data_IF_184919837356
#
_entry.id   IF_184919837356
#
_cell.length_a   1.000
_cell.length_b   1.000
_cell.length_c   1.000
_cell.angle_alpha   90.00
_cell.angle_beta   90.00
_cell.angle_gamma   90.00
#
_symmetry.space_group_name_H-M   'P 1'
#
loop_
_entity.id
_entity.type
_entity.pdbx_description
1 polymer ?
#
# COMPACT_ATOMS: atom_id res chain seq x y z
N UNK A 1 0.93 -10.74 11.31
CA UNK A 1 2.70 -10.95 10.55
C UNK A 1 2.61 -11.24 9.25
N UNK A 2 1.97 -12.64 8.65
CA UNK A 2 1.97 -12.55 7.31
C UNK A 2 1.36 -11.80 6.06
N UNK A 3 0.10 -11.24 6.88
CA UNK A 3 -0.50 -10.67 5.79
C UNK A 3 0.27 -8.90 5.67
N UNK A 4 0.97 -8.97 6.56
CA UNK A 4 1.83 -7.10 6.14
C UNK A 4 2.91 -7.70 5.39
N UNK A 5 3.41 -8.61 5.56
CA UNK A 5 4.32 -9.07 4.42
C UNK A 5 4.21 -9.38 3.50
N UNK A 6 2.86 -10.00 2.99
CA UNK A 6 2.29 -10.17 1.96
C UNK A 6 1.83 -9.08 1.35
N UNK A 7 1.90 -8.15 1.77
CA UNK A 7 1.05 -6.91 1.34
C UNK A 7 -0.16 -6.50 0.93
N UNK A 8 -1.17 -7.46 1.88
CA UNK A 8 -2.74 -8.01 1.98
C UNK A 8 -3.06 -7.00 3.22
N UNK A 9 -2.36 -5.69 3.27
CA UNK A 9 -2.79 -4.67 4.47
C UNK A 9 -3.83 -4.77 4.61
N UNK A 10 -5.12 -5.46 4.14
CA UNK A 10 -6.91 -4.64 4.53
C UNK A 10 -7.06 -5.60 5.31
N UNK A 11 -6.27 -7.28 4.94
CA UNK A 11 -6.26 -8.65 5.78
C UNK A 11 -5.64 -8.78 7.36
N UNK A 12 -4.44 -7.88 6.92
CA UNK A 12 -3.77 -7.49 8.48
C UNK A 12 -4.55 -6.71 9.26
N UNK A 13 -5.16 -5.99 9.10
CA UNK A 13 -5.66 -4.57 9.47
C UNK A 13 -6.91 -5.73 10.21
N UNK A 14 -8.04 -6.49 9.78
CA UNK A 14 -8.98 -6.69 10.25
C UNK A 14 -8.57 -8.07 11.21
N UNK A 15 -7.52 -8.77 11.18
CA UNK A 15 -6.72 -9.42 11.76
C UNK A 15 -6.27 -9.03 13.08
N UNK A 16 -5.63 -7.73 12.84
CA UNK A 16 -5.55 -6.98 14.09
C UNK A 16 -6.39 -6.03 15.00
N UNK A 17 -7.45 -6.12 14.59
CA UNK A 17 -8.96 -5.28 14.79
C UNK A 17 -9.18 -6.36 15.59
N UNK A 18 -9.91 -7.55 15.19
CA UNK A 18 -10.07 -9.20 15.64
C UNK A 18 -8.85 -9.88 16.96
N UNK A 19 -7.96 -9.31 16.82
CA UNK A 19 -7.18 -9.82 18.02
C UNK A 19 -7.01 -8.05 19.22
N UNK A 20 -7.60 -6.58 18.97
CA UNK A 20 -7.37 -6.01 19.73
C UNK A 20 -8.43 -6.39 20.35
N UNK A 21 -10.08 -6.64 19.77
CA UNK A 21 -11.11 -6.90 20.92
C UNK A 21 -11.06 -7.99 21.24
N UNK A 22 -10.31 -9.29 20.81
CA UNK A 22 -9.89 -9.93 21.95
C UNK A 22 -9.25 -9.80 23.29
N UNK A 23 -8.07 -9.38 23.17
CA UNK A 23 -7.75 -8.75 24.07
C UNK A 23 -8.06 -7.29 25.42
N UNK A 24 -8.87 -7.14 24.51
CA UNK A 24 -9.66 -5.56 25.40
C UNK A 24 -10.66 -6.68 26.39
N UNK A 25 -11.48 -8.12 25.54
CA UNK A 25 -12.32 -8.64 26.70
C UNK A 25 -11.34 -9.20 27.71
N UNK A 26 -10.15 -9.87 27.21
CA UNK A 26 -9.06 -10.79 28.31
C UNK A 26 -8.41 -9.24 29.46
N UNK A 27 -9.06 -8.32 29.12
CA UNK A 27 -8.03 -7.18 29.82
C UNK A 27 -6.73 -6.96 29.70
N UNK A 28 -5.72 -7.63 28.68
CA UNK A 28 -4.54 -7.90 28.59
C UNK A 28 -3.99 -6.46 27.74
N UNK A 29 -3.58 -5.30 28.77
CA UNK A 29 -3.36 -4.46 28.11
C UNK A 29 -1.99 -4.90 27.41
N UNK A 30 -1.28 -4.90 28.15
CA UNK A 30 0.47 -5.45 27.66
C UNK A 30 0.46 -5.72 26.03
N UNK A 31 -0.69 -6.54 25.61
CA UNK A 31 -0.67 -7.15 24.03
C UNK A 31 -1.25 -6.36 23.65
N UNK A 32 -1.82 -5.43 23.59
CA UNK A 32 -2.80 -4.30 23.00
C UNK A 32 -1.64 -3.45 22.02
N UNK A 33 -0.87 -3.37 23.12
CA UNK A 33 0.56 -2.12 22.32
C UNK A 33 0.81 -2.74 21.08
N UNK A 34 1.37 -3.91 21.04
CA UNK A 34 1.76 -4.59 19.80
C UNK A 34 0.66 -4.49 18.31
N UNK A 35 -0.76 -4.42 18.86
CA UNK A 35 -1.33 -4.08 17.80
C UNK A 35 -1.69 -2.98 17.30
N UNK A 36 -1.73 -2.14 18.17
CA UNK A 36 -2.05 -0.79 17.77
C UNK A 36 -0.35 -0.37 16.92
N UNK A 37 0.41 -0.29 17.22
CA UNK A 37 2.08 -0.15 16.47
C UNK A 37 1.85 -0.83 15.15
N UNK A 38 1.38 -1.88 15.07
CA UNK A 38 1.08 -3.16 14.09
C UNK A 38 0.07 -2.16 12.74
N UNK A 39 -1.16 -1.73 13.27
CA UNK A 39 -1.64 -0.76 12.63
C UNK A 39 -1.03 0.32 11.90
N UNK A 40 -0.63 1.13 12.81
CA UNK A 40 -0.06 2.25 12.50
C UNK A 40 0.62 2.41 11.42
N UNK A 41 2.06 0.75 11.66
CA UNK A 41 2.84 0.71 10.60
C UNK A 41 2.27 0.42 9.04
N UNK A 42 0.70 -0.46 9.20
CA UNK A 42 0.25 -1.23 8.35
C UNK A 42 -0.04 0.37 7.52
N UNK A 43 -1.20 1.15 8.18
CA UNK A 43 -1.88 2.24 7.41
C UNK A 43 -0.46 3.49 6.63
N UNK A 44 0.67 3.69 7.20
CA UNK A 44 2.04 3.96 7.05
C UNK A 44 2.50 3.23 5.98
N UNK A 45 2.11 1.68 5.62
CA UNK A 45 2.99 1.63 4.68
C UNK A 45 1.62 1.80 3.26
N UNK A 46 0.60 1.71 3.79
CA UNK A 46 -0.85 2.64 2.48
C UNK A 46 -0.85 3.98 2.14
N UNK A 47 0.13 4.65 2.93
CA UNK A 47 0.23 5.57 2.37
C UNK A 47 -1.16 6.71 3.46
N UNK A 48 -1.86 6.10 4.41
CA UNK A 48 -2.24 6.77 5.20
C UNK A 48 -1.84 7.54 6.38
N UNK A 49 -1.26 8.82 6.33
CA UNK A 49 -0.59 9.41 7.47
C UNK A 49 -1.27 9.49 8.53
N UNK A 50 -2.64 10.19 8.05
CA UNK A 50 -3.06 10.25 9.52
C UNK A 50 -3.72 9.23 10.41
N UNK A 51 -3.90 8.08 9.79
CA UNK A 51 -4.63 6.93 10.88
C UNK A 51 -3.18 6.35 11.24
N UNK A 52 -2.31 6.04 10.24
CA UNK A 52 -0.55 6.14 11.20
C UNK A 52 -0.26 6.62 12.25
N UNK A 53 -0.77 8.06 12.08
CA UNK A 53 0.05 8.91 13.40
C UNK A 53 -1.01 8.81 14.43
N UNK A 54 -2.65 8.47 14.10
CA UNK A 54 -3.49 8.11 15.37
C UNK A 54 -2.87 6.66 16.21
N UNK A 55 -2.58 5.82 15.57
CA UNK A 55 -2.74 4.29 16.22
C UNK A 55 -1.12 4.43 16.93
N UNK A 56 0.14 4.83 16.24
CA UNK A 56 1.58 5.36 16.81
C UNK A 56 0.95 6.21 18.30
N UNK A 57 0.19 7.31 18.06
CA UNK A 57 -0.29 7.42 19.19
C UNK A 57 -0.88 7.09 20.29
N UNK A 58 -1.78 6.30 20.23
CA UNK A 58 -2.26 5.03 21.06
C UNK A 58 -1.54 4.14 21.55
N UNK A 59 -0.75 3.81 21.13
CA UNK A 59 0.96 2.55 20.98
C UNK A 59 1.83 3.98 21.75
N UNK A 60 1.94 4.92 21.77
CA UNK A 60 2.89 5.89 22.87
C UNK A 60 1.87 5.81 24.11
N UNK A 61 0.77 6.12 24.40
CA UNK A 61 -0.45 6.33 25.18
C UNK A 61 -0.27 5.00 26.36
N UNK A 62 -0.17 3.87 25.70
CA UNK A 62 -0.54 2.74 25.92
C UNK A 62 0.94 2.31 26.39
N UNK A 63 2.13 2.67 26.37
CA UNK A 63 3.41 1.93 26.66
C UNK A 63 3.95 3.32 27.79
N UNK A 64 3.44 4.20 27.83
CA UNK A 64 3.74 5.26 28.87
C UNK A 64 2.74 4.96 29.99
N UNK A 65 1.53 4.33 29.93
CA UNK A 65 0.38 3.78 30.93
C UNK A 65 1.05 2.52 31.88
N UNK A 66 1.85 1.80 30.90
CA UNK A 66 2.01 0.81 31.49
C UNK A 66 3.60 0.92 31.96
N UNK A 67 4.58 1.59 31.48
CA UNK A 67 5.77 2.21 32.02
C UNK A 67 5.51 2.73 33.67
N UNK A 68 4.47 3.96 33.62
CA UNK A 68 3.85 4.51 34.62
C UNK A 68 3.37 3.34 35.67
N UNK A 69 2.64 2.27 35.26
CA UNK A 69 1.83 1.18 36.49
C UNK A 69 3.48 0.70 37.31
N UNK A 70 4.60 0.41 36.36
CA UNK A 70 5.37 -0.30 36.50
C UNK A 70 6.52 0.13 37.70
N UNK A 71 6.76 1.64 37.18
CA UNK A 71 7.51 2.59 38.06
C UNK A 71 7.08 2.78 39.69
N UNK A 72 5.95 2.45 39.56
CA UNK A 72 4.80 2.87 41.13
C UNK A 72 4.77 1.50 41.57
N UNK A 73 4.63 0.28 41.17
CA UNK A 73 4.65 -1.07 41.34
C UNK A 73 6.32 -1.44 42.81
N UNK A 74 7.45 -0.62 41.32
CA UNK A 74 8.88 -0.97 41.88
C UNK A 74 8.95 -0.05 43.06
N UNK A 75 8.57 1.22 43.34
CA UNK A 75 8.31 2.55 44.21
C UNK A 75 7.69 1.94 45.84
N UNK A 76 6.51 1.32 45.56
CA UNK A 76 5.51 0.73 46.80
C UNK A 76 6.04 -0.51 47.33
N UNK A 77 7.22 -1.76 46.29
CA UNK A 77 8.02 -2.39 46.92
C UNK A 77 9.24 -2.12 47.29
N UNK A 78 9.93 -0.83 47.29
CA UNK A 78 11.21 0.03 48.02
C UNK A 78 10.54 0.81 49.03
N UNK A 79 9.74 1.08 49.69
CA UNK A 79 8.92 1.54 50.44
C UNK A 79 8.31 0.16 51.74
N UNK A 80 8.07 -1.16 51.12
CA UNK A 80 8.03 -2.14 51.95
C UNK A 80 9.08 -2.68 52.64
N UNK A 81 10.46 -2.61 51.67
CA UNK A 81 11.82 -2.77 52.16
C UNK A 81 12.07 -1.96 53.03
N UNK A 82 12.01 -0.96 52.90
CA UNK A 82 12.54 0.08 53.86
C UNK A 82 11.92 0.16 54.91
N UNK A 83 10.84 0.02 55.09
CA UNK A 83 9.89 0.08 56.44
C UNK A 83 10.44 -1.25 57.17
N UNK A 84 10.91 -2.62 56.31
CA UNK A 84 11.44 -3.36 57.13
C UNK A 84 12.87 -3.71 57.42
N UNK A 85 13.32 -3.26 56.85
CA UNK A 85 14.78 -2.20 57.51
C UNK A 85 14.67 -2.21 58.64
N UNK A 86 13.77 -0.81 58.86
CA UNK A 86 13.62 0.12 59.69
C UNK A 86 12.54 -1.12 61.11
N UNK A 87 12.04 -1.77 60.85
CA UNK A 87 11.64 -2.83 62.03
C UNK A 87 12.35 -3.71 62.27
N UNK A 88 12.92 -4.55 61.62
CA UNK A 88 14.39 -4.78 62.10
C UNK A 88 15.65 -4.17 62.78
N UNK A 89 15.90 -3.08 62.32
CA UNK A 89 16.96 -1.99 63.27
C UNK A 89 16.30 -1.91 64.83
N UNK A 90 14.78 -1.72 64.83
CA UNK A 90 14.28 -1.28 66.36
C UNK A 90 14.15 -2.65 67.00
N UNK A 91 14.57 -4.00 66.22
CA UNK A 91 14.09 -5.28 66.99
C UNK A 91 15.41 -5.52 67.07
N UNK A 92 16.73 -5.14 66.27
CA UNK A 92 18.27 -5.30 66.83
C UNK A 92 18.71 -4.26 68.01
N UNK A 93 17.89 -3.11 68.35
CA UNK A 93 18.21 -2.48 69.48
C UNK A 93 17.73 -3.69 70.93
N UNK A 94 16.62 -4.19 71.08
CA UNK A 94 16.00 -4.75 71.83
C UNK A 94 16.88 -6.54 72.24
N UNK A 95 17.22 -6.45 71.20
CA UNK A 95 18.11 -8.23 71.43
C UNK A 95 19.90 -7.97 71.35
N UNK A 96 20.36 -6.59 71.95
CA UNK A 96 21.49 -6.28 72.06
C UNK A 96 22.44 -7.14 73.47
N UNK A 97 21.74 -7.97 73.51
CA UNK A 97 22.60 -9.19 74.05
C UNK A 97 23.41 -10.41 74.16
N UNK A 98 23.93 -9.89 72.93
CA UNK A 98 24.98 -11.33 72.37
C UNK A 98 25.37 -11.12 71.52
N UNK A 99 27.00 -11.43 71.81
CA UNK A 99 27.72 -11.64 70.91
C UNK A 99 27.65 -12.76 69.56
N UNK A 100 26.71 -13.50 69.88
CA UNK A 100 26.01 -14.26 68.79
C UNK A 100 25.51 -13.81 67.68
N UNK A 101 25.01 -12.55 67.76
CA UNK A 101 24.59 -11.87 66.27
C UNK A 101 25.35 -11.30 65.30
N UNK A 102 26.80 -10.91 65.90
CA UNK A 102 27.50 -10.01 64.98
C UNK A 102 28.05 -11.24 63.90
N UNK A 103 27.78 -12.80 64.28
CA UNK A 103 28.34 -14.01 63.27
C UNK A 103 27.07 -13.88 62.62
N UNK A 104 25.81 -13.89 63.16
CA UNK A 104 24.75 -14.23 62.28
C UNK A 104 24.56 -12.94 60.88
N UNK A 105 24.62 -11.82 61.50
CA UNK A 105 24.68 -10.97 60.20
C UNK A 105 25.74 -10.72 59.13
N UNK A 106 26.91 -11.30 59.70
CA UNK A 106 27.66 -11.68 58.72
C UNK A 106 27.19 -12.39 58.05
N UNK A 107 26.76 -13.78 58.48
CA UNK A 107 26.73 -15.00 57.62
C UNK A 107 24.73 -14.33 56.88
N UNK A 108 24.37 -13.68 57.16
CA UNK A 108 23.00 -13.01 56.65
C UNK A 108 23.49 -12.07 55.64
N UNK A 109 24.69 -11.08 55.66
CA UNK A 109 25.14 -10.54 54.26
C UNK A 109 25.73 -11.26 53.75
N UNK A 110 26.84 -12.60 53.92
CA UNK A 110 27.22 -12.82 52.82
C UNK A 110 26.44 -13.81 51.99
N UNK A 111 25.39 -14.21 52.42
CA UNK A 111 23.98 -14.93 51.95
C UNK A 111 22.93 -14.16 50.72
N UNK A 112 23.10 -12.85 51.46
CA UNK A 112 22.45 -12.10 50.52
C UNK A 112 23.62 -11.48 49.78
N UNK A 113 24.69 -11.06 49.81
CA UNK A 113 25.45 -11.04 48.90
C UNK A 113 26.03 -12.26 47.86
N UNK A 114 25.68 -13.32 48.02
CA UNK A 114 25.88 -14.78 47.16
C UNK A 114 24.33 -14.89 46.20
N UNK A 115 23.61 -13.97 47.02
CA UNK A 115 21.90 -14.23 46.33
C UNK A 115 21.90 -13.29 45.24
N UNK A 116 22.39 -12.05 45.47
CA UNK A 116 22.16 -11.19 44.79
C UNK A 116 23.33 -11.22 43.45
N UNK A 117 24.63 -12.01 43.77
CA UNK A 117 25.62 -12.11 42.42
C UNK A 117 25.19 -13.44 42.46
N UNK A 118 24.05 -14.24 42.18
CA UNK A 118 23.65 -15.23 41.70
C UNK A 118 22.34 -14.84 41.19
N UNK A 119 21.59 -13.80 40.98
CA UNK A 119 20.67 -12.88 40.62
C UNK A 119 21.52 -12.18 39.51
N UNK A 120 22.21 -11.33 40.04
CA UNK A 120 23.13 -10.73 38.62
C UNK A 120 23.35 -11.59 37.58
N UNK A 121 23.94 -12.77 38.18
CA UNK A 121 24.29 -13.87 36.70
C UNK A 121 23.52 -14.51 36.45
N UNK A 122 22.32 -15.05 36.95
CA UNK A 122 20.98 -15.13 35.91
C UNK A 122 20.65 -14.23 35.21
N UNK A 123 20.84 -12.42 35.25
CA UNK A 123 20.01 -11.34 34.89
C UNK A 123 21.14 -11.25 33.46
N UNK A 124 22.71 -11.30 33.82
CA UNK A 124 23.63 -11.31 32.74
C UNK A 124 23.10 -12.70 31.58
N UNK A 125 23.17 -13.89 32.22
CA UNK A 125 22.78 -15.05 31.61
C UNK A 125 21.68 -14.38 30.39
N UNK A 126 21.08 -14.34 31.24
CA UNK A 126 19.20 -14.12 30.70
C UNK A 126 19.37 -13.22 29.74
N UNK A 127 20.12 -11.86 29.56
CA UNK A 127 20.17 -10.77 28.64
C UNK A 127 21.06 -11.24 27.14
N UNK A 128 22.02 -12.01 27.89
CA UNK A 128 23.12 -12.58 26.80
C UNK A 128 22.27 -13.48 25.73
N UNK A 129 21.66 -14.41 26.39
CA UNK A 129 20.78 -15.46 26.03
C UNK A 129 19.75 -14.90 24.57
N UNK A 130 19.29 -13.84 25.47
CA UNK A 130 18.31 -12.89 24.81
C UNK A 130 18.35 -12.19 23.49
N UNK A 131 19.88 -11.34 24.31
CA UNK A 131 20.65 -10.73 22.80
C UNK A 131 21.21 -12.01 21.70
N UNK A 132 21.99 -12.83 21.77
CA UNK A 132 22.02 -13.37 20.85
C UNK A 132 20.83 -14.14 19.91
N UNK A 133 19.39 -14.33 20.71
CA UNK A 133 18.34 -14.64 20.17
C UNK A 133 17.78 -13.79 19.31
N UNK A 134 18.02 -12.16 19.44
CA UNK A 134 17.63 -11.16 18.77
C UNK A 134 18.36 -11.21 17.85
N UNK A 135 19.80 -11.12 17.57
CA UNK A 135 20.80 -11.01 16.56
C UNK A 135 20.60 -12.28 15.79
N UNK A 136 20.15 -13.15 16.29
CA UNK A 136 19.65 -14.71 15.16
C UNK A 136 18.93 -14.48 14.12
N UNK A 137 17.57 -14.05 15.26
CA UNK A 137 16.11 -13.76 14.48
C UNK A 137 16.19 -12.57 13.46
N UNK A 138 17.15 -11.33 13.87
CA UNK A 138 17.33 -10.57 12.91
C UNK A 138 18.09 -10.66 12.12
N UNK A 139 19.31 -11.32 12.18
CA UNK A 139 19.95 -11.86 10.66
C UNK A 139 18.74 -13.43 9.92
N UNK A 140 18.06 -13.84 10.37
CA UNK A 140 16.85 -14.47 9.75
C UNK A 140 16.17 -13.79 9.05
N UNK A 141 15.64 -12.59 9.53
CA UNK A 141 14.94 -11.64 9.05
C UNK A 141 15.21 -10.87 7.89
N UNK A 142 16.42 -10.71 7.97
CA UNK A 142 17.26 -10.16 7.04
C UNK A 142 17.52 -11.12 5.49
N UNK A 143 17.56 -11.96 5.84
CA UNK A 143 17.96 -13.03 5.14
C UNK A 143 16.94 -13.37 4.59
N UNK A 144 15.51 -13.22 5.23
CA UNK A 144 14.38 -13.81 4.23
C UNK A 144 13.76 -12.25 3.32
N UNK A 145 14.17 -11.12 3.70
CA UNK A 145 13.61 -10.25 3.48
C UNK A 145 14.39 -9.72 2.21
N UNK A 146 16.27 -10.23 2.25
CA UNK A 146 16.93 -10.28 1.31
C UNK A 146 16.34 -10.95 -0.21
N UNK A 147 15.53 -12.34 0.27
CA UNK A 147 15.75 -13.42 -0.63
C UNK A 147 14.46 -13.45 -0.89
N UNK A 148 13.16 -12.21 -0.34
CA UNK A 148 12.34 -11.77 -0.89
C UNK A 148 12.22 -11.02 -1.75
N UNK A 149 13.02 -9.82 -1.68
CA UNK A 149 13.58 -8.84 -2.72
C UNK A 149 14.19 -9.26 -4.11
N UNK A 150 15.40 -10.20 -3.79
CA UNK A 150 15.74 -10.74 -5.11
C UNK A 150 14.85 -11.44 -5.31
N UNK A 151 14.02 -12.14 -5.30
CA UNK A 151 12.77 -12.83 -5.85
C UNK A 151 11.40 -11.92 -6.37
N UNK A 152 12.14 -10.89 -6.10
CA UNK A 152 10.87 -9.88 -6.88
C UNK A 152 11.60 -9.65 -7.85
N UNK A 153 13.02 -8.97 -7.30
CA UNK A 153 13.75 -8.70 -8.97
C UNK A 153 13.65 -9.57 -10.27
N UNK A 154 14.20 -10.72 -9.37
CA UNK A 154 14.10 -11.81 -10.76
C UNK A 154 12.81 -12.02 -11.72
N UNK A 155 11.63 -11.78 -11.05
CA UNK A 155 10.04 -11.60 -11.15
C UNK A 155 10.14 -10.47 -12.58
N UNK A 156 10.65 -9.49 -11.74
CA UNK A 156 10.51 -8.47 -12.57
C UNK A 156 11.45 -8.86 -14.18
N UNK A 157 12.99 -8.99 -13.93
CA UNK A 157 13.60 -9.21 -14.82
C UNK A 157 13.24 -10.18 -15.62
N UNK A 158 12.62 -11.39 -15.14
CA UNK A 158 12.09 -12.83 -16.39
C UNK A 158 10.94 -11.74 -16.87
N UNK A 159 9.62 -10.96 -16.29
CA UNK A 159 9.02 -10.40 -17.03
C UNK A 159 9.68 -9.58 -18.11
N UNK A 160 10.00 -8.80 -18.15
CA UNK A 160 10.99 -8.01 -18.88
C UNK A 160 11.12 -9.04 -20.16
N UNK A 161 12.47 -9.81 -19.82
CA UNK A 161 13.22 -10.81 -21.18
C UNK A 161 11.90 -11.04 -21.61
N UNK A 162 10.77 -12.10 -20.85
CA UNK A 162 9.97 -12.05 -22.03
C UNK A 162 9.07 -11.58 -22.59
N UNK A 163 8.85 -10.52 -22.14
CA UNK A 163 7.82 -9.29 -22.96
C UNK A 163 8.88 -8.94 -24.62
N UNK A 164 10.13 -8.78 -24.28
CA UNK A 164 11.11 -8.50 -25.35
C UNK A 164 10.94 -9.95 -26.47
N UNK A 165 10.98 -10.89 -26.27
CA UNK A 165 11.11 -12.14 -26.61
C UNK A 165 9.80 -12.60 -27.32
N UNK A 166 8.50 -12.27 -26.95
CA UNK A 166 7.07 -12.75 -26.72
C UNK A 166 7.00 -11.38 -27.98
N UNK A 167 7.43 -9.74 -27.95
CA UNK A 167 6.83 -8.78 -28.78
C UNK A 167 7.51 -9.32 -30.31
N UNK A 168 9.03 -9.66 -30.58
CA UNK A 168 9.69 -9.77 -31.71
C UNK A 168 8.56 -10.61 -32.30
N UNK A 169 8.33 -12.29 -32.14
CA UNK A 169 7.45 -13.13 -33.18
C UNK A 169 6.30 -12.40 -33.40
N UNK A 170 5.56 -11.24 -32.34
CA UNK A 170 4.06 -11.26 -32.27
C UNK A 170 3.96 -9.69 -33.20
N UNK A 171 5.35 -9.01 -33.38
CA UNK A 171 5.54 -8.10 -34.68
C UNK A 171 5.45 -8.67 -35.93
N UNK A 172 6.59 -9.55 -35.96
CA UNK A 172 6.32 -10.41 -37.40
C UNK A 172 4.68 -10.84 -37.78
N UNK A 173 4.04 -11.42 -36.91
CA UNK A 173 2.53 -11.98 -37.24
C UNK A 173 1.40 -11.32 -37.22
N UNK A 174 1.74 -9.87 -36.67
CA UNK A 174 1.63 -8.48 -37.29
C UNK A 174 1.97 -7.79 -38.48
N UNK A 175 2.59 -8.06 -38.71
CA UNK A 175 3.78 -7.49 -40.16
C UNK A 175 3.32 -8.84 -41.65
N UNK A 176 3.34 -9.97 -40.95
CA UNK A 176 2.74 -10.50 -42.41
C UNK A 176 0.94 -11.05 -42.53
N UNK A 177 0.00 -10.78 -41.24
CA UNK A 177 -1.27 -10.66 -41.53
C UNK A 177 -1.43 -9.30 -42.07
N UNK A 178 -1.09 -8.08 -42.06
CA UNK A 178 -1.14 -6.91 -42.53
C UNK A 178 -0.97 -7.17 -44.51
N UNK A 179 0.55 -7.91 -44.74
CA UNK A 179 1.00 -8.42 -45.84
C UNK A 179 -0.01 -9.22 -46.59
N UNK A 180 -0.60 -10.09 -45.77
CA UNK A 180 -1.59 -10.92 -46.32
C UNK A 180 -3.14 -10.53 -46.31
N UNK A 181 -3.26 -9.58 -45.74
CA UNK A 181 -4.71 -8.48 -46.23
C UNK A 181 -4.41 -7.39 -47.02
N UNK A 182 -3.48 -6.75 -47.22
CA UNK A 182 -3.03 -5.80 -48.41
C UNK A 182 -2.80 -6.89 -50.03
N UNK A 183 -2.36 -8.01 -49.64
CA UNK A 183 -2.14 -8.90 -51.22
C UNK A 183 -3.40 -9.41 -51.58
N UNK A 184 -4.47 -9.94 -50.80
CA UNK A 184 -5.94 -10.37 -51.02
C UNK A 184 -6.72 -9.87 -50.90
N UNK A 185 -6.58 -8.39 -51.10
CA UNK A 185 -7.87 -7.48 -51.01
C UNK A 185 -9.06 -7.93 -51.45
N UNK A 186 -9.41 -8.13 -52.59
CA UNK A 186 -10.39 -9.41 -52.99
C UNK A 186 -10.84 -10.16 -52.87
N UNK A 187 -10.25 -10.79 -51.46
CA UNK A 187 -10.62 -12.36 -50.90
C UNK A 187 -11.70 -11.92 -49.83
N UNK A 188 -12.75 -11.81 -49.30
CA UNK A 188 -13.29 -11.03 -48.21
C UNK A 188 -13.34 -11.91 -47.00
N UNK A 189 -13.17 -13.29 -47.51
CA UNK A 189 -12.83 -14.52 -46.16
C UNK A 189 -11.00 -13.87 -45.40
N UNK A 190 -10.14 -13.75 -46.42
CA UNK A 190 -8.43 -13.49 -46.30
C UNK A 190 -8.33 -12.07 -45.62
N UNK A 191 -9.21 -11.45 -46.05
CA UNK A 191 -9.11 -9.85 -45.18
C UNK A 191 -9.68 -9.83 -43.71
N UNK A 192 -10.75 -10.94 -43.58
CA UNK A 192 -10.96 -10.75 -42.39
C UNK A 192 -10.81 -11.56 -41.19
N UNK A 193 -9.59 -12.88 -41.66
CA UNK A 193 -8.80 -13.68 -41.27
C UNK A 193 -7.62 -12.87 -40.41
N UNK A 194 -6.94 -12.11 -41.86
CA UNK A 194 -6.08 -11.29 -41.20
C UNK A 194 -6.34 -10.35 -40.45
N UNK A 195 -7.44 -9.70 -40.08
CA UNK A 195 -8.15 -8.57 -39.51
C UNK A 195 -7.98 -9.39 -38.12
N UNK A 196 -8.73 -10.22 -38.49
CA UNK A 196 -8.25 -11.05 -36.78
C UNK A 196 -7.21 -11.68 -36.10
N UNK A 197 -6.57 -11.61 -36.91
CA UNK A 197 -5.15 -12.32 -36.40
C UNK A 197 -4.40 -10.77 -35.79
N UNK A 198 -4.54 -9.81 -36.72
CA UNK A 198 -3.93 -8.29 -36.19
C UNK A 198 -4.65 -7.50 -34.79
N UNK A 199 -5.82 -8.08 -34.55
CA UNK A 199 -6.26 -7.60 -33.45
C UNK A 199 -5.93 -8.50 -32.28
N UNK A 200 -6.05 -9.79 -32.72
CA UNK A 200 -5.68 -10.46 -31.49
C UNK A 200 -4.23 -10.31 -30.93
N UNK A 201 -3.10 -10.42 -32.20
CA UNK A 201 -1.79 -9.56 -31.75
C UNK A 201 -1.36 -8.37 -31.13
N UNK A 202 -2.39 -7.35 -31.55
CA UNK A 202 -2.39 -6.27 -30.79
C UNK A 202 -2.94 -5.88 -29.44
N UNK A 203 -3.99 -7.08 -29.24
CA UNK A 203 -4.44 -7.44 -28.11
C UNK A 203 -3.51 -7.64 -26.78
N UNK A 204 -2.58 -8.92 -27.44
CA UNK A 204 -1.71 -10.00 -27.09
C UNK A 204 -0.41 -8.57 -26.54
N UNK A 205 -0.09 -8.09 -27.40
CA UNK A 205 1.21 -7.07 -27.23
C UNK A 205 0.84 -6.11 -26.09
N UNK A 206 -0.88 -5.21 -26.11
CA UNK A 206 -1.15 -4.65 -25.25
C UNK A 206 -0.86 -5.33 -23.56
N UNK A 207 -1.47 -6.56 -23.73
CA UNK A 207 -1.79 -7.65 -22.38
C UNK A 207 0.33 -7.58 -21.93
N UNK A 208 0.53 -7.43 -22.54
CA UNK A 208 2.41 -7.83 -22.06
C UNK A 208 2.87 -6.42 -21.85
N UNK A 209 2.29 -5.47 -22.50
CA UNK A 209 2.84 -3.90 -21.76
C UNK A 209 2.56 -3.74 -20.71
N UNK A 210 1.03 -4.06 -20.65
CA UNK A 210 0.10 -4.00 -19.34
C UNK A 210 0.93 -4.61 -18.11
N UNK A 211 1.32 -5.76 -18.37
CA UNK A 211 1.78 -6.69 -17.12
C UNK A 211 3.32 -6.18 -16.53
N UNK A 212 4.04 -5.90 -17.87
CA UNK A 212 5.53 -4.82 -17.64
C UNK A 212 5.20 -4.03 -16.79
N UNK A 213 4.13 -2.93 -16.95
CA UNK A 213 3.77 -1.62 -15.99
C UNK A 213 3.85 -2.29 -14.95
N UNK A 214 2.79 -2.98 -14.66
CA UNK A 214 1.92 -3.75 -13.43
C UNK A 214 3.39 -3.92 -12.54
N UNK A 215 4.38 -4.46 -13.14
CA UNK A 215 5.80 -5.23 -12.61
C UNK A 215 6.58 -3.59 -12.17
N UNK A 216 6.47 -2.80 -12.85
CA UNK A 216 7.46 -1.49 -12.81
C UNK A 216 6.56 -0.68 -11.69
N UNK A 217 5.25 -0.80 -11.78
CA UNK A 217 4.36 -0.05 -11.07
C UNK A 217 4.87 -0.83 -9.35
N UNK A 218 5.21 -1.78 -9.19
CA UNK A 218 5.08 -2.89 -7.86
C UNK A 218 6.78 -2.07 -7.04
N UNK A 219 7.62 -1.86 -8.26
CA UNK A 219 8.52 -0.91 -7.58
C UNK A 219 8.69 -0.03 -6.57
N UNK A 220 9.73 0.03 -5.18
CA UNK A 220 9.57 0.93 -4.37
C UNK A 220 10.11 2.14 -4.72
N UNK A 221 9.60 2.99 -4.24
CA UNK A 221 9.87 4.49 -4.51
C UNK A 221 8.48 5.42 -5.03
N UNK A 222 8.40 6.66 -5.25
CA UNK A 222 7.40 7.89 -5.87
C UNK A 222 7.96 7.65 -7.44
N UNK A 223 7.24 7.82 -7.85
CA UNK A 223 8.14 8.77 -9.54
C UNK A 223 8.14 10.05 -10.05
N UNK A 224 9.39 10.30 -10.60
CA UNK A 224 9.41 11.97 -10.76
C UNK A 224 8.31 12.18 -11.34
N UNK A 225 8.59 13.99 -10.32
CA UNK A 225 7.06 14.69 -11.42
C UNK A 225 7.73 16.37 -10.76
N UNK A 226 8.19 16.45 -11.53
CA UNK A 226 9.35 17.72 -12.03
C UNK A 226 9.56 18.12 -13.14
N UNK A 227 8.78 17.56 -14.23
CA UNK A 227 8.41 18.43 -15.57
C UNK A 227 7.70 19.53 -15.39
N UNK A 228 7.98 20.41 -15.46
CA UNK A 228 6.76 21.90 -15.59
C UNK A 228 5.60 21.26 -16.65
N UNK A 229 4.66 21.38 -16.27
CA UNK A 229 3.52 20.42 -16.90
C UNK A 229 1.83 21.61 -17.16
N UNK A 230 1.87 21.73 -18.88
CA UNK A 230 0.54 21.95 -18.77
C UNK A 230 -0.89 21.48 -18.73
N UNK A 231 -1.44 21.65 -17.79
CA UNK A 231 -2.59 20.45 -17.12
C UNK A 231 -3.82 20.78 -18.40
N UNK A 232 -3.91 21.67 -19.11
CA UNK A 232 -4.76 21.96 -20.30
C UNK A 232 -4.32 21.36 -21.21
N UNK A 233 -2.65 21.40 -21.97
CA UNK A 233 -2.32 20.38 -22.75
C UNK A 233 -2.26 18.93 -22.66
N UNK A 234 -2.52 18.41 -21.67
CA UNK A 234 -2.64 16.97 -21.20
C UNK A 234 -3.53 16.77 -21.21
N UNK A 235 -4.78 17.28 -20.88
CA UNK A 235 -6.08 17.09 -20.83
C UNK A 235 -6.50 17.11 -22.29
N UNK A 236 -6.36 18.04 -23.12
CA UNK A 236 -6.89 18.40 -24.71
C UNK A 236 -6.02 17.46 -25.47
N UNK A 237 -5.08 16.77 -24.87
CA UNK A 237 -4.33 16.04 -26.25
C UNK A 237 -5.03 14.47 -25.68
N UNK A 238 -5.11 14.27 -24.30
CA UNK A 238 -6.29 12.84 -23.93
C UNK A 238 -7.01 12.78 -24.42
N UNK A 239 -7.87 14.05 -24.74
CA UNK A 239 -9.55 14.35 -25.70
C UNK A 239 -8.94 13.95 -27.21
N UNK A 240 -8.30 14.69 -27.51
CA UNK A 240 -7.91 14.13 -28.88
C UNK A 240 -7.56 12.87 -29.53
N UNK A 241 -7.04 12.36 -28.63
CA UNK A 241 -6.54 10.69 -28.62
C UNK A 241 -7.74 9.75 -28.83
N UNK A 242 -8.59 9.92 -27.83
CA UNK A 242 -9.75 9.08 -27.87
C UNK A 242 -10.84 9.62 -29.13
N UNK A 243 -10.67 10.69 -29.58
CA UNK A 243 -11.93 11.18 -30.19
C UNK A 243 -12.53 10.03 -31.29
N UNK A 244 -11.43 9.30 -32.03
CA UNK A 244 -11.74 8.87 -33.09
C UNK A 244 -12.38 7.26 -32.62
N UNK A 245 -12.22 6.83 -31.58
CA UNK A 245 -13.20 5.83 -30.51
C UNK A 245 -14.32 5.86 -29.85
N UNK A 246 -14.44 7.06 -30.17
CA UNK A 246 -16.02 7.66 -29.83
C UNK A 246 -16.65 7.39 -30.65
N UNK A 247 -18.05 6.88 -30.09
CA UNK A 247 -19.30 6.22 -30.71
C UNK A 247 -19.99 7.43 -31.77
N UNK A 248 -20.63 7.05 -32.71
CA UNK A 248 -21.19 7.85 -33.31
C UNK A 248 -22.54 8.24 -32.29
N UNK A 249 -22.73 9.55 -31.87
CA UNK A 249 -23.95 9.93 -31.16
C UNK A 249 -23.42 10.01 -29.39
N UNK A 250 -22.13 10.14 -29.32
CA UNK A 250 -21.50 10.65 -28.35
C UNK A 250 -20.67 11.94 -28.53
N UNK A 251 -21.15 13.00 -26.95
CA UNK A 251 -20.50 14.02 -27.41
C UNK A 251 -19.68 14.27 -26.38
N UNK A 252 -18.23 14.27 -26.69
CA UNK A 252 -17.12 14.48 -25.82
C UNK A 252 -16.69 16.13 -25.48
N UNK A 253 -16.60 16.21 -24.66
CA UNK A 253 -16.33 17.67 -23.78
C UNK A 253 -15.00 17.62 -22.99
N UNK A 254 -14.99 18.69 -23.08
CA UNK A 254 -13.47 19.49 -21.87
C UNK A 254 -14.17 20.34 -20.91
N UNK A 255 -13.51 20.18 -20.17
CA UNK A 255 -13.93 21.30 -19.16
C UNK A 255 -12.68 21.83 -18.07
N UNK A 256 -12.34 23.07 -18.44
CA UNK A 256 -11.00 23.55 -17.94
C UNK A 256 -11.24 24.19 -16.66
N UNK A 257 -10.57 24.01 -15.60
CA UNK A 257 -10.66 24.78 -13.87
C UNK A 257 -10.22 26.20 -14.67
N UNK A 258 -8.77 26.76 -15.82
CA UNK A 258 -8.47 27.65 -15.53
C UNK A 258 -7.59 27.68 -17.04
N UNK A 259 -7.68 28.82 -17.63
CA UNK A 259 -7.00 29.00 -19.01
C UNK A 259 -5.76 28.80 -19.69
N UNK A 260 -4.97 28.86 -18.39
CA UNK A 260 -3.77 28.03 -18.48
C UNK A 260 -3.43 27.67 -17.23
N UNK A 261 -3.09 26.61 -16.90
CA UNK A 261 -2.47 25.94 -15.63
C UNK A 261 -1.17 24.80 -15.45
N UNK A 262 -0.31 25.77 -15.12
CA UNK A 262 1.05 24.75 -14.88
C UNK A 262 1.53 24.36 -13.96
N UNK A 263 2.08 22.99 -13.69
CA UNK A 263 2.52 22.52 -12.47
C UNK A 263 3.55 21.95 -12.43
N UNK A 264 4.65 21.47 -11.65
CA UNK A 264 5.51 20.55 -11.48
C UNK A 264 4.83 19.16 -11.56
N UNK A 265 4.96 17.95 -12.40
CA UNK A 265 4.45 16.75 -12.23
C UNK A 265 4.65 16.11 -13.37
N UNK A 266 4.53 14.32 -13.81
CA UNK A 266 4.55 13.52 -15.09
C UNK A 266 3.49 13.98 -15.65
N UNK A 267 3.86 14.61 -16.79
CA UNK A 267 3.01 14.65 -18.29
C UNK A 267 2.29 13.26 -19.10
N UNK A 268 3.35 12.11 -19.06
CA UNK A 268 3.07 11.41 -19.85
C UNK A 268 2.44 10.08 -18.83
N UNK A 269 2.58 10.48 -17.28
CA UNK A 269 1.43 9.46 -16.48
C UNK A 269 0.09 10.36 -16.54
N UNK A 270 0.17 11.33 -16.56
CA UNK A 270 -1.05 12.11 -16.04
C UNK A 270 -1.81 11.87 -17.68
N UNK A 271 -1.34 11.83 -18.54
CA UNK A 271 -1.86 11.29 -20.19
C UNK A 271 -2.48 10.05 -20.08
N UNK A 272 -1.32 9.29 -19.93
CA UNK A 272 -1.60 7.58 -19.18
C UNK A 272 -3.23 7.34 -18.67
N UNK A 273 -3.28 7.94 -17.52
CA UNK A 273 -4.03 7.56 -16.83
C UNK A 273 -5.58 8.24 -17.42
N UNK A 274 -5.56 9.37 -17.96
CA UNK A 274 -6.52 10.55 -18.71
C UNK A 274 -6.94 9.67 -20.03
N UNK A 275 -6.14 9.10 -20.60
CA UNK A 275 -6.35 8.45 -22.09
C UNK A 275 -7.54 7.38 -21.26
N UNK A 276 -6.59 6.83 -20.32
CA UNK A 276 -6.82 5.03 -20.29
C UNK A 276 -8.49 4.95 -19.74
N UNK A 277 -8.69 6.25 -18.94
CA UNK A 277 -9.92 6.75 -18.35
C UNK A 277 -11.31 6.93 -18.85
N UNK A 278 -10.72 7.75 -20.23
CA UNK A 278 -11.54 8.27 -21.69
C UNK A 278 -11.80 6.72 -22.30
N UNK A 279 -10.91 6.33 -22.63
CA UNK A 279 -11.34 4.96 -23.51
C UNK A 279 -11.81 4.11 -23.02
N UNK A 280 -12.01 3.95 -21.58
CA UNK A 280 -13.42 3.40 -20.85
C UNK A 280 -14.32 3.78 -20.70
N UNK A 281 -14.27 5.21 -20.82
CA UNK A 281 -15.64 5.83 -20.92
C UNK A 281 -16.75 6.09 -22.53
N UNK A 282 -15.39 5.96 -23.55
CA UNK A 282 -15.83 5.64 -24.91
C UNK A 282 -16.50 4.50 -25.30
N UNK A 283 -15.78 3.34 -24.62
CA UNK A 283 -16.24 2.05 -24.80
C UNK A 283 -17.67 1.59 -24.43
N UNK A 284 -18.26 2.15 -22.71
CA UNK A 284 -19.15 1.71 -22.44
C UNK A 284 -20.29 2.54 -22.29
N UNK A 285 -19.85 3.58 -23.41
CA UNK A 285 -21.20 4.92 -23.51
C UNK A 285 -21.80 4.89 -25.03
N UNK A 286 -22.64 4.27 -25.15
CA UNK A 286 -23.16 3.86 -26.52
C UNK A 286 -24.29 4.79 -27.27
N UNK A 287 -24.38 6.34 -26.24
CA UNK A 287 -25.07 7.23 -26.62
C UNK A 287 -24.90 8.40 -25.28
N UNK A 288 -24.72 9.77 -25.85
CA UNK A 288 -24.74 10.50 -25.12
C UNK A 288 -23.37 11.30 -24.54
N UNK A 289 -22.86 11.77 -23.36
CA UNK A 289 -22.07 12.85 -23.32
C UNK A 289 -20.68 11.76 -22.22
N UNK A 290 -19.71 11.93 -22.57
CA UNK A 290 -18.55 11.92 -22.06
C UNK A 290 -17.52 13.36 -21.92
N UNK A 291 -17.05 13.70 -20.12
CA UNK A 291 -16.48 15.12 -19.70
C UNK A 291 -15.26 14.79 -19.14
N UNK A 292 -13.92 15.55 -19.81
CA UNK A 292 -13.00 15.30 -18.88
C UNK A 292 -13.49 16.46 -18.36
N UNK A 293 -12.95 16.80 -17.09
CA UNK A 293 -13.04 17.83 -15.82
C UNK A 293 -11.69 18.18 -15.41
N UNK A 294 -11.30 19.39 -14.91
CA UNK A 294 -10.50 19.60 -13.54
C UNK A 294 -10.85 20.42 -12.69
N UNK A 295 -10.61 20.29 -11.13
CA UNK A 295 -10.52 21.19 -10.40
C UNK A 295 -9.54 21.33 -9.62
N UNK A 296 -8.98 23.12 -9.18
CA UNK A 296 -7.94 23.02 -7.76
C UNK A 296 -8.84 22.60 -6.46
N UNK A 297 -7.97 21.96 -5.85
CA UNK A 297 -8.34 21.86 -4.05
C UNK A 297 -7.50 22.14 -3.24
N UNK A 298 -8.03 22.18 -2.09
CA UNK A 298 -7.05 22.65 -0.99
C UNK A 298 -6.37 24.10 -1.09
N UNK A 299 -6.72 24.93 -2.01
CA UNK A 299 -6.02 26.15 -1.70
C UNK A 299 -5.14 26.09 -2.85
N UNK A 300 -5.10 25.40 -3.80
CA UNK A 300 -3.88 24.91 -4.61
C UNK A 300 -3.56 24.05 -4.65
N UNK A 301 -3.15 23.44 -3.70
CA UNK A 301 -2.22 22.11 -3.29
C UNK A 301 -2.38 20.97 -3.92
N UNK A 302 -3.69 20.71 -4.37
CA UNK A 302 -4.03 19.40 -5.39
C UNK A 302 -5.19 19.16 -6.40
N UNK A 303 -4.81 19.01 -7.43
CA UNK A 303 -5.01 18.78 -8.61
C UNK A 303 -6.61 17.94 -9.08
N UNK A 304 -7.83 17.66 -9.05
CA UNK A 304 -9.04 16.46 -9.04
C UNK A 304 -9.18 17.03 -10.46
N UNK A 305 -8.89 15.89 -11.37
CA UNK A 305 -9.30 15.48 -12.52
C UNK A 305 -10.69 14.45 -11.89
N UNK A 306 -11.77 15.42 -12.93
CA UNK A 306 -13.28 14.17 -12.80
C UNK A 306 -13.19 13.82 -14.61
N UNK A 307 -13.60 12.42 -14.69
CA UNK A 307 -13.67 11.99 -16.02
C UNK A 307 -15.43 11.08 -15.70
N UNK A 308 -16.10 12.11 -16.29
CA UNK A 308 -17.82 11.56 -16.39
C UNK A 308 -18.03 10.93 -17.62
N UNK A 309 -19.17 9.47 -17.85
CA UNK A 309 -19.76 9.31 -18.63
C UNK A 309 -21.05 9.38 -18.62
N UNK A 310 -22.34 9.23 -19.16
CA UNK A 310 -23.62 8.85 -18.63
C UNK A 310 -23.87 6.88 -19.17
N UNK A 311 -22.97 6.12 -19.41
CA UNK A 311 -23.07 5.01 -19.70
C UNK A 311 -23.77 4.18 -18.50
N UNK A 312 -23.83 2.76 -18.38
CA UNK A 312 -24.54 1.75 -17.78
C UNK A 312 -24.07 1.96 -16.10
N UNK A 313 -23.25 2.57 -16.17
CA UNK A 313 -22.70 2.71 -14.52
C UNK A 313 -21.80 1.45 -14.02
N UNK A 314 -21.39 1.90 -12.71
CA UNK A 314 -20.73 0.40 -12.12
C UNK A 314 -21.53 0.10 -10.76
N UNK A 315 -22.19 -1.20 -10.31
CA UNK A 315 -23.02 -1.15 -9.85
C UNK A 315 -22.21 -1.37 -8.17
N UNK A 316 -22.24 -0.50 -7.10
CA UNK A 316 -22.28 -0.37 -5.95
C UNK A 316 -21.04 -1.72 -5.07
N UNK A 317 -20.98 -2.30 -5.61
CA UNK A 317 -20.61 -3.81 -4.91
C UNK A 317 -19.50 -3.98 -6.00
N UNK A 318 -19.47 -3.82 -6.70
CA UNK A 318 -18.11 -3.58 -7.87
C UNK A 318 -17.17 -2.70 -8.34
N UNK A 319 -17.58 -1.63 -7.60
CA UNK A 319 -16.81 -0.57 -7.75
C UNK A 319 -15.92 -0.50 -7.06
N UNK A 320 -15.23 -1.39 -6.12
CA UNK A 320 -13.72 -1.10 -5.53
C UNK A 320 -13.34 -2.73 -6.36
N UNK A 321 -14.33 -3.38 -6.78
CA UNK A 321 -13.51 -4.46 -7.40
C UNK A 321 -12.73 -4.21 -8.84
N UNK A 322 -13.36 -3.25 -9.55
CA UNK A 322 -13.06 -3.17 -11.01
C UNK A 322 -11.43 -2.31 -10.76
N UNK A 323 -11.10 -1.85 -9.68
CA UNK A 323 -9.40 -1.83 -9.71
C UNK A 323 -8.57 -3.08 -9.68
N UNK A 324 -9.38 -3.50 -8.97
CA UNK A 324 -8.30 -5.12 -9.11
C UNK A 324 -8.13 -5.87 -10.08
N UNK A 325 -6.55 -6.47 -10.58
CA UNK A 325 -5.99 -6.60 -11.55
C UNK A 325 -6.75 -8.10 -11.94
N UNK A 326 -7.07 -7.96 -13.47
CA UNK A 326 -8.02 -8.86 -14.14
C UNK A 326 -9.06 -8.53 -14.12
N UNK A 327 -9.87 -7.59 -13.15
CA UNK A 327 -11.16 -7.46 -13.00
C UNK A 327 -12.27 -6.94 -14.00
N UNK A 328 -12.98 -7.88 -14.74
CA UNK A 328 -14.10 -7.59 -15.58
C UNK A 328 -15.64 -7.40 -15.03
N UNK A 329 -16.29 -6.50 -15.66
CA UNK A 329 -17.55 -6.53 -14.91
C UNK A 329 -18.51 -7.67 -15.52
N UNK A 330 -18.20 -8.43 -16.96
CA UNK A 330 -18.51 -9.27 -17.47
C UNK A 330 -17.47 -9.98 -18.58
N UNK A 331 -17.74 -11.42 -18.33
CA UNK A 331 -16.76 -12.47 -18.82
C UNK A 331 -16.63 -11.90 -20.21
N UNK A 332 -17.76 -11.32 -20.94
CA UNK A 332 -17.51 -11.19 -22.19
C UNK A 332 -17.17 -9.64 -22.90
N UNK A 333 -16.63 -8.54 -21.63
CA UNK A 333 -16.08 -7.37 -22.13
C UNK A 333 -14.86 -7.81 -22.71
N UNK A 334 -14.31 -7.33 -23.75
CA UNK A 334 -13.20 -6.92 -24.55
C UNK A 334 -12.16 -6.00 -23.31
N UNK A 335 -10.72 -6.11 -23.43
CA UNK A 335 -10.14 -5.33 -22.62
C UNK A 335 -9.30 -6.67 -21.51
N UNK A 336 -7.89 -6.07 -21.04
CA UNK A 336 -7.29 -6.60 -20.54
C UNK A 336 -7.78 -7.27 -18.78
N UNK A 337 -8.26 -5.82 -18.26
CA UNK A 337 -8.90 -5.93 -16.96
C UNK A 337 -7.41 -5.14 -15.80
N UNK A 338 -6.60 -4.76 -16.63
CA UNK A 338 -5.34 -4.03 -16.32
C UNK A 338 -5.65 -2.91 -16.37
N UNK A 339 -6.10 -2.34 -17.24
CA UNK A 339 -6.21 -0.56 -17.15
C UNK A 339 -6.61 0.11 -15.84
N UNK A 340 -7.54 -0.46 -15.08
CA UNK A 340 -7.62 0.83 -13.80
C UNK A 340 -7.22 0.20 -12.86
N UNK A 341 -6.17 -0.78 -12.58
CA UNK A 341 -5.31 -1.36 -11.81
C UNK A 341 -4.27 -0.60 -11.78
N UNK A 342 -3.33 0.03 -13.39
CA UNK A 342 -2.09 0.82 -13.92
C UNK A 342 -2.61 1.60 -13.60
N UNK A 343 -3.80 2.62 -13.75
CA UNK A 343 -4.10 4.17 -13.07
C UNK A 343 -4.14 4.14 -12.21
N UNK A 344 -5.02 3.28 -10.89
CA UNK A 344 -4.39 3.39 -9.43
C UNK A 344 -3.17 3.54 -9.07
N UNK A 345 -2.12 2.54 -9.74
CA UNK A 345 -0.59 2.04 -9.43
C UNK A 345 -0.14 3.35 -9.52
N UNK A 346 -0.32 3.77 -10.67
CA UNK A 346 -0.15 5.34 -11.31
C UNK A 346 -0.33 6.47 -10.37
N UNK A 347 -1.87 6.88 -9.86
CA UNK A 347 -1.93 7.53 -8.94
C UNK A 347 -1.31 7.36 -7.62
N UNK A 348 -1.15 6.51 -7.05
CA UNK A 348 -0.46 6.11 -5.60
C UNK A 348 0.81 6.73 -5.81
N UNK A 349 1.86 6.02 -7.03
CA UNK A 349 3.21 6.21 -7.56
C UNK A 349 3.36 8.34 -7.43
N UNK A 350 2.35 9.12 -7.97
CA UNK A 350 2.31 10.70 -8.12
C UNK A 350 1.96 11.05 -6.70
N UNK A 351 1.13 10.33 -5.75
CA UNK A 351 1.46 10.77 -3.91
C UNK A 351 -0.22 11.29 -4.62
N UNK A 352 -1.09 10.44 -5.54
CA UNK A 352 -2.85 11.01 -5.33
C UNK A 352 -3.25 10.17 -4.91
N UNK A 353 -4.49 9.57 -5.48
CA UNK A 353 -5.28 8.68 -5.41
C UNK A 353 -6.39 8.71 -7.24
N UNK A 354 -6.72 7.43 -7.16
CA UNK A 354 -7.97 7.16 -8.15
C UNK A 354 -9.51 6.40 -7.35
N UNK A 355 -10.60 6.77 -7.27
CA UNK A 355 -11.60 6.29 -6.81
C UNK A 355 -12.92 6.68 -7.95
N UNK A 356 -13.68 6.02 -7.59
CA UNK A 356 -15.04 5.97 -8.49
C UNK A 356 -15.62 6.89 -7.62
N UNK A 357 -16.53 7.99 -7.97
CA UNK A 357 -17.67 8.64 -7.24
C UNK A 357 -19.22 8.25 -6.97
N UNK A 358 -19.39 7.10 -5.98
CA UNK A 358 -20.25 6.29 -5.67
C UNK A 358 -21.50 7.10 -5.53
N UNK A 359 -21.82 8.21 -5.39
CA UNK A 359 -22.86 9.17 -5.29
C UNK A 359 -23.31 9.70 -6.53
N UNK A 360 -22.62 9.42 -7.86
CA UNK A 360 -22.88 10.04 -9.37
C UNK A 360 -23.83 8.52 -9.60
N UNK A 361 -24.87 8.74 -10.06
CA UNK A 361 -25.40 7.79 -10.78
C UNK A 361 -26.44 7.39 -11.86
N UNK A 362 -25.74 8.56 -12.83
CA UNK A 362 -26.38 8.91 -14.12
C UNK A 362 -25.04 8.26 -15.43
N UNK A 363 -24.35 7.23 -14.83
CA UNK A 363 -23.47 6.76 -15.63
C UNK A 363 -21.90 6.49 -14.60
N UNK A 364 -20.76 6.60 -14.82
CA UNK A 364 -19.65 6.57 -14.16
C UNK A 364 -18.88 7.80 -14.11
N UNK A 365 -18.24 8.28 -12.81
CA UNK A 365 -17.42 8.96 -12.39
C UNK A 365 -16.09 8.50 -12.09
N UNK A 366 -15.40 8.64 -12.47
CA UNK A 366 -13.85 8.52 -11.90
C UNK A 366 -13.27 9.55 -11.76
N UNK A 367 -12.71 9.65 -10.30
CA UNK A 367 -11.88 10.86 -9.79
C UNK A 367 -10.77 10.48 -9.36
N UNK A 368 -9.93 11.21 -10.04
CA UNK A 368 -8.56 11.14 -10.57
C UNK A 368 -7.82 12.42 -9.47
N UNK A 369 -6.96 12.36 -8.33
CA UNK A 369 -6.46 13.13 -7.52
C UNK A 369 -5.04 13.19 -7.74
N UNK A 370 -4.13 14.12 -7.88
CA UNK A 370 -2.29 14.25 -7.48
C UNK A 370 -2.34 15.37 -6.90
N UNK A 371 -1.15 15.50 -6.43
CA UNK A 371 -0.28 16.81 -5.54
C UNK A 371 -0.23 17.65 -6.93
N UNK A 372 -0.58 19.39 -6.51
CA UNK A 372 0.13 19.85 -7.34
C UNK A 372 1.79 20.60 -6.46
N UNK A 373 2.67 20.26 -7.06
CA UNK A 373 3.94 19.97 -6.53
C UNK A 373 4.90 21.71 -6.54
#
# INVERSE_FOLDING_TARGET
FYYKQTKQYQKALVAADKQIEEELRLNEHALQGSHYRMKGEIYRAMGRKDLATDFLAKYILLEDSIRQSNEEQSISGFATLVNMERLNAEKKELVLQAQKKELHNKQLLIISLVTLLVFVFIFLYRENRLNKRLLHSEEELRKAKNAAETASQMKTLFIQSMSHEIRTPLNSIVGFSQILGDRYQDDPDTKVYASIIEENSNNLLRLITDVLELSDLDKTGKMPADIMTNINDCCKLSVDNIRKDVQEGVELHFQPAREEFIVKSNPERIMQVLVNLLHNAAKFTPSGDITLAYSIMKEGQRICFTITDTGPGIPLEKQEAVFSRFAKLDSYSQGTGLGLSICRGIADKLGGSLTLDSKYTKGSRFVFIIPNS
#
